data_IF_179036832456
#
_entry.id   IF_179036832456
#
_cell.length_a   1.000
_cell.length_b   1.000
_cell.length_c   1.000
_cell.angle_alpha   90.00
_cell.angle_beta   90.00
_cell.angle_gamma   90.00
#
_symmetry.space_group_name_H-M   'P 1'
#
loop_
_entity.id
_entity.type
_entity.pdbx_description
1 polymer ?
#
# COMPACT_ATOMS: atom_id res chain seq x y z
N UNK A 1 -73.87 2.87 -8.41
CA UNK A 1 -73.35 3.51 -7.80
C UNK A 1 -72.62 2.99 -6.94
N UNK A 2 -71.48 3.37 -7.58
CA UNK A 2 -69.90 2.99 -6.75
C UNK A 2 -70.12 3.36 -5.77
N UNK A 3 -69.55 2.97 -4.33
CA UNK A 3 -69.40 3.23 -3.11
C UNK A 3 -67.95 3.63 -2.82
N UNK A 4 -68.36 5.11 -2.62
CA UNK A 4 -66.95 6.22 -2.48
C UNK A 4 -66.38 5.17 -1.11
N UNK A 5 -65.10 4.71 -1.41
CA UNK A 5 -64.32 3.96 -0.19
C UNK A 5 -63.99 5.35 0.26
N UNK A 6 -64.40 5.60 1.94
CA UNK A 6 -63.64 6.68 2.60
C UNK A 6 -62.18 6.47 2.50
N UNK A 7 -61.49 7.17 1.85
CA UNK A 7 -59.83 7.23 2.07
C UNK A 7 -59.24 7.20 3.62
N UNK A 8 -59.54 6.19 4.59
CA UNK A 8 -58.94 6.67 5.62
C UNK A 8 -57.83 6.61 6.10
N UNK A 9 -56.99 7.26 6.43
CA UNK A 9 -55.77 8.16 6.35
C UNK A 9 -55.04 7.10 7.60
N UNK A 10 -54.07 6.47 7.39
CA UNK A 10 -52.74 5.71 8.00
C UNK A 10 -52.87 6.22 9.88
N UNK A 11 -53.10 5.55 10.53
CA UNK A 11 -52.24 5.80 11.90
C UNK A 11 -51.01 6.60 12.05
N UNK A 12 -50.84 7.81 13.00
CA UNK A 12 -49.55 8.14 12.94
C UNK A 12 -48.63 7.14 13.77
N UNK A 13 -47.10 7.55 13.28
CA UNK A 13 -46.46 6.48 14.04
C UNK A 13 -46.64 7.00 15.46
N UNK A 14 -45.91 7.08 16.55
CA UNK A 14 -45.70 7.22 17.39
C UNK A 14 -43.97 7.38 18.34
N UNK A 15 -43.78 8.10 19.35
CA UNK A 15 -42.65 7.96 20.13
C UNK A 15 -41.22 8.19 19.41
N UNK A 16 -41.10 9.13 17.82
CA UNK A 16 -40.23 9.27 17.26
C UNK A 16 -39.01 9.96 18.45
N UNK A 17 -37.92 9.31 18.40
CA UNK A 17 -36.89 10.00 18.73
C UNK A 17 -35.09 9.82 18.17
N UNK A 18 -34.59 10.73 18.15
CA UNK A 18 -33.59 10.84 17.35
C UNK A 18 -32.44 10.84 18.54
N UNK A 19 -31.20 10.58 18.13
CA UNK A 19 -29.68 10.51 18.72
C UNK A 19 -28.63 10.44 17.96
N UNK A 20 -27.23 10.64 18.31
CA UNK A 20 -26.50 10.66 18.06
C UNK A 20 -26.08 9.64 17.30
N UNK A 21 -25.69 9.66 15.95
CA UNK A 21 -24.51 8.07 15.40
C UNK A 21 -23.52 7.72 15.94
N UNK A 22 -22.80 6.83 16.91
CA UNK A 22 -22.01 6.30 17.40
C UNK A 22 -20.86 6.28 16.61
N UNK A 23 -19.93 6.34 16.76
CA UNK A 23 -18.60 6.11 16.18
C UNK A 23 -18.56 6.62 14.39
N UNK A 24 -18.95 8.19 14.57
CA UNK A 24 -19.20 8.50 13.47
C UNK A 24 -18.62 10.17 13.19
N UNK A 25 -18.37 11.04 11.98
CA UNK A 25 -17.38 12.00 12.11
C UNK A 25 -18.60 12.96 12.59
N UNK A 26 -19.48 13.13 12.88
CA UNK A 26 -20.41 14.42 13.58
C UNK A 26 -21.56 14.58 12.06
N UNK A 27 -21.91 13.73 11.11
CA UNK A 27 -22.62 13.60 10.04
C UNK A 27 -24.06 12.94 10.04
N UNK A 28 -24.08 12.23 11.22
CA UNK A 28 -25.18 11.22 11.04
C UNK A 28 -26.18 11.07 12.00
N UNK A 29 -27.69 11.62 11.85
CA UNK A 29 -28.32 11.07 13.51
C UNK A 29 -29.30 9.60 12.78
N UNK A 30 -29.39 9.23 14.07
CA UNK A 30 -30.13 7.63 14.30
C UNK A 30 -31.46 7.90 14.57
N UNK A 31 -32.56 7.43 13.79
CA UNK A 31 -34.31 7.63 13.90
C UNK A 31 -34.77 6.46 14.85
N UNK A 32 -35.60 6.47 15.60
CA UNK A 32 -36.14 5.45 15.62
C UNK A 32 -37.93 5.44 16.43
N UNK A 33 -38.62 4.86 15.95
CA UNK A 33 -40.64 5.28 15.96
C UNK A 33 -40.76 3.95 16.29
N UNK A 34 -42.37 4.23 17.14
CA UNK A 34 -43.10 2.93 16.93
C UNK A 34 -44.05 3.16 15.52
N UNK A 35 -43.94 1.82 15.30
CA UNK A 35 -45.18 2.27 14.03
C UNK A 35 -46.51 2.55 14.10
N UNK A 36 -47.04 2.58 12.88
CA UNK A 36 -48.54 2.82 12.74
C UNK A 36 -49.14 2.09 13.14
N UNK A 37 -50.07 1.83 13.93
CA UNK A 37 -51.17 0.50 14.38
C UNK A 37 -51.47 -0.13 13.19
N UNK A 38 -51.77 0.75 11.79
CA UNK A 38 -51.98 -0.01 10.21
C UNK A 38 -50.84 -0.52 10.16
N UNK A 39 -49.90 -0.37 10.43
CA UNK A 39 -48.01 -1.17 9.69
C UNK A 39 -48.21 -2.67 9.56
N UNK A 40 -48.47 -3.73 8.94
CA UNK A 40 -48.09 -3.09 7.43
C UNK A 40 -48.73 -3.63 6.84
N UNK A 41 -50.33 -3.24 7.42
CA UNK A 41 -51.38 -3.82 6.46
C UNK A 41 -51.90 -2.52 5.99
N UNK A 42 -51.70 -1.56 5.73
CA UNK A 42 -52.33 -0.56 4.86
C UNK A 42 -51.02 0.46 4.67
N UNK A 43 -50.16 0.59 5.83
CA UNK A 43 -49.22 1.26 5.53
C UNK A 43 -47.91 1.00 4.38
N UNK A 44 -47.55 1.30 3.30
CA UNK A 44 -46.47 1.56 2.37
C UNK A 44 -44.98 1.66 2.57
N UNK A 45 -44.74 3.06 3.11
CA UNK A 45 -43.44 3.33 3.45
C UNK A 45 -44.02 4.65 4.73
N UNK A 46 -43.00 5.24 5.16
CA UNK A 46 -42.53 6.41 6.77
C UNK A 46 -42.04 7.14 5.29
N UNK A 47 -42.68 8.03 5.79
CA UNK A 47 -41.64 9.74 4.79
C UNK A 47 -40.90 10.44 6.40
N UNK A 48 -39.60 10.78 5.79
CA UNK A 48 -38.73 11.26 6.93
C UNK A 48 -38.51 12.61 6.33
N UNK A 49 -38.59 13.37 7.35
CA UNK A 49 -38.49 15.10 7.03
C UNK A 49 -37.54 15.79 8.24
N UNK A 50 -36.70 17.20 7.90
CA UNK A 50 -36.20 17.46 8.77
C UNK A 50 -36.46 19.01 8.37
N UNK A 51 -36.15 19.80 9.90
CA UNK A 51 -36.58 21.53 10.31
C UNK A 51 -34.95 21.77 10.92
N UNK A 52 -34.66 23.01 10.26
CA UNK A 52 -33.80 23.74 11.08
C UNK A 52 -34.55 24.67 12.36
N UNK A 53 -34.01 24.40 13.69
CA UNK A 53 -34.78 25.14 14.81
C UNK A 53 -35.37 26.39 14.41
N UNK A 54 -34.02 27.22 13.66
CA UNK A 54 -34.88 28.71 12.54
C UNK A 54 -36.31 28.80 12.36
N UNK A 55 -36.56 27.72 11.85
CA UNK A 55 -37.77 27.47 10.63
C UNK A 55 -38.43 26.32 11.25
N UNK A 56 -39.05 25.92 12.38
CA UNK A 56 -39.87 24.70 13.20
C UNK A 56 -40.91 24.52 12.16
N UNK A 57 -41.06 25.19 11.73
CA UNK A 57 -42.58 24.87 10.61
C UNK A 57 -42.60 24.60 8.83
N UNK A 58 -40.89 24.97 8.92
CA UNK A 58 -40.80 24.06 7.22
C UNK A 58 -39.61 23.23 7.67
N UNK A 59 -40.72 22.02 7.04
CA UNK A 59 -39.83 20.63 7.48
C UNK A 59 -39.29 20.46 5.84
N UNK A 60 -38.47 20.18 5.52
CA UNK A 60 -37.72 19.27 4.15
C UNK A 60 -37.70 17.98 4.00
N UNK A 61 -38.39 17.26 3.28
CA UNK A 61 -37.76 15.98 2.87
C UNK A 61 -36.99 15.59 2.61
N UNK A 62 -36.21 14.39 3.40
CA UNK A 62 -34.88 13.14 3.52
C UNK A 62 -35.11 12.24 2.74
N UNK A 63 -35.57 11.33 3.28
CA UNK A 63 -36.29 10.00 2.04
C UNK A 63 -37.32 9.22 2.95
N UNK A 64 -37.83 8.10 2.33
CA UNK A 64 -38.67 7.40 2.63
C UNK A 64 -38.21 5.95 2.75
N UNK A 65 -38.85 5.41 3.80
CA UNK A 65 -38.51 3.97 4.65
C UNK A 65 -39.43 2.97 4.57
N UNK A 66 -39.36 1.63 3.76
CA UNK A 66 -40.58 0.58 3.33
C UNK A 66 -40.82 0.76 4.55
N UNK A 67 -42.29 -0.13 5.15
CA UNK A 67 -43.14 -0.12 5.80
C UNK A 67 -42.47 -1.62 6.77
N UNK A 68 -42.80 -1.70 7.87
CA UNK A 68 -41.99 -2.70 8.72
C UNK A 68 -40.75 -2.29 9.30
N UNK A 69 -40.19 -1.43 9.11
CA UNK A 69 -38.83 -0.96 9.47
C UNK A 69 -38.64 0.41 10.34
N UNK A 70 -38.72 0.32 11.48
CA UNK A 70 -38.64 1.27 12.60
C UNK A 70 -37.81 2.47 13.19
N UNK A 71 -36.36 2.02 12.11
CA UNK A 71 -35.46 2.88 12.38
C UNK A 71 -35.02 3.30 11.06
N UNK A 72 -34.14 4.73 11.11
CA UNK A 72 -33.42 5.13 9.77
C UNK A 72 -32.32 6.06 10.49
N UNK A 73 -30.68 5.74 9.36
CA UNK A 73 -29.60 6.70 9.96
C UNK A 73 -30.14 7.71 8.80
N UNK A 74 -29.84 9.31 9.11
CA UNK A 74 -29.67 10.45 8.46
C UNK A 74 -28.39 10.61 8.26
N UNK A 75 -27.77 10.79 6.53
CA UNK A 75 -26.23 11.01 6.62
C UNK A 75 -26.49 12.72 5.96
N UNK A 76 -25.15 12.85 5.92
CA UNK A 76 -24.53 14.13 5.63
C UNK A 76 -25.35 15.15 6.15
N UNK A 77 -25.81 15.04 7.54
CA UNK A 77 -25.96 16.67 7.93
C UNK A 77 -24.88 17.14 8.31
N UNK A 78 -25.14 18.40 8.85
CA UNK A 78 -23.93 19.36 8.84
C UNK A 78 -23.21 19.37 10.62
N UNK A 79 -22.22 19.20 10.75
CA UNK A 79 -21.81 18.81 12.09
C UNK A 79 -22.47 19.88 12.92
N UNK A 80 -22.24 19.60 14.50
CA UNK A 80 -22.89 20.64 15.23
C UNK A 80 -24.28 21.51 14.90
N UNK A 81 -24.60 21.51 13.61
CA UNK A 81 -26.28 22.23 13.76
C UNK A 81 -27.14 20.92 13.63
N UNK A 82 -28.33 21.91 15.04
CA UNK A 82 -29.43 21.00 15.44
C UNK A 82 -30.89 21.04 14.32
N UNK A 83 -30.93 19.73 14.39
CA UNK A 83 -32.66 19.86 13.45
C UNK A 83 -33.47 18.96 14.40
N UNK A 84 -34.67 19.38 13.81
CA UNK A 84 -35.97 18.72 14.21
C UNK A 84 -36.31 17.76 13.12
N UNK A 85 -36.37 16.49 13.63
CA UNK A 85 -37.19 14.94 12.68
C UNK A 85 -38.93 14.88 12.49
N UNK A 86 -39.33 14.59 11.48
CA UNK A 86 -40.61 14.77 11.85
C UNK A 86 -40.60 13.04 10.33
N UNK A 87 -41.59 12.18 11.42
CA UNK A 87 -41.82 11.08 10.37
C UNK A 87 -43.98 11.15 10.15
N UNK A 88 -44.12 10.74 8.98
CA UNK A 88 -45.18 10.13 8.51
C UNK A 88 -45.64 9.06 7.66
N UNK A 89 -46.56 8.10 8.17
CA UNK A 89 -46.97 7.28 7.53
C UNK A 89 -47.61 7.34 6.53
N UNK A 90 -47.62 6.54 5.16
CA UNK A 90 -48.32 6.41 3.92
C UNK A 90 -49.28 5.36 3.72
N UNK A 91 -49.49 5.92 3.20
CA UNK A 91 -50.76 4.41 2.41
C UNK A 91 -50.52 4.23 0.95
N UNK A 92 -51.15 3.40 0.79
CA UNK A 92 -50.90 2.58 -1.15
C UNK A 92 -51.56 3.17 -2.11
N UNK A 93 -52.72 4.29 -1.65
CA UNK A 93 -53.28 5.71 -2.10
C UNK A 93 -52.83 6.88 -2.08
N UNK A 94 -51.42 7.31 -0.98
CA UNK A 94 -50.81 8.26 -1.04
C UNK A 94 -50.93 9.16 -0.05
N UNK A 95 -51.81 9.10 0.78
CA UNK A 95 -52.85 9.19 1.80
C UNK A 95 -51.40 9.41 3.16
N UNK A 96 -51.09 10.63 3.56
CA UNK A 96 -50.15 10.52 4.74
C UNK A 96 -50.74 10.67 6.37
N UNK A 97 -50.45 10.39 7.13
CA UNK A 97 -50.79 10.42 8.73
C UNK A 97 -50.39 11.78 9.85
N UNK A 98 -51.06 11.74 10.23
CA UNK A 98 -50.18 12.90 11.19
C UNK A 98 -48.74 12.48 11.79
N UNK A 99 -48.26 13.68 12.15
CA UNK A 99 -46.85 13.24 11.98
C UNK A 99 -46.47 13.06 13.34
N UNK A 100 -45.31 12.14 13.63
CA UNK A 100 -44.52 12.53 14.85
C UNK A 100 -42.99 13.32 14.62
N UNK A 101 -42.99 14.05 15.33
CA UNK A 101 -42.30 14.95 15.51
C UNK A 101 -40.98 14.61 16.80
N UNK A 102 -39.48 15.32 16.43
CA UNK A 102 -39.02 15.15 17.91
C UNK A 102 -39.37 16.03 19.21
N UNK A 103 -39.01 15.45 19.85
CA UNK A 103 -39.47 17.19 21.18
C UNK A 103 -38.37 17.63 21.37
N UNK A 104 -37.25 17.40 21.23
CA UNK A 104 -36.27 18.44 21.46
C UNK A 104 -35.26 18.33 19.48
N UNK A 105 -34.77 19.59 19.64
CA UNK A 105 -33.56 19.39 18.45
C UNK A 105 -32.37 18.82 18.88
N UNK A 106 -31.59 17.90 17.96
CA UNK A 106 -30.33 17.20 18.01
C UNK A 106 -29.56 17.74 16.94
N UNK A 107 -27.85 17.31 17.60
CA UNK A 107 -27.00 17.98 16.77
C UNK A 107 -26.04 16.80 16.30
N UNK A 108 -25.69 16.42 15.45
CA UNK A 108 -24.64 15.43 15.03
C UNK A 108 -23.39 15.93 15.62
N UNK A 109 -22.39 15.22 16.27
CA UNK A 109 -21.60 15.42 16.95
C UNK A 109 -20.21 14.54 16.25
N UNK A 110 -19.05 15.24 15.95
CA UNK A 110 -17.60 14.75 16.09
C UNK A 110 -17.21 13.99 17.37
N UNK A 111 -17.16 12.74 16.86
CA UNK A 111 -16.36 11.73 17.86
C UNK A 111 -15.01 11.89 17.10
N UNK A 112 -13.97 11.45 18.46
CA UNK A 112 -12.68 11.42 18.17
C UNK A 112 -12.01 10.09 17.43
N UNK A 113 -13.15 9.06 18.79
CA UNK A 113 -12.87 7.53 18.15
C UNK A 113 -13.74 6.84 17.44
N UNK A 114 -13.07 5.99 16.81
CA UNK A 114 -14.11 5.22 15.73
C UNK A 114 -13.85 3.66 16.30
N UNK A 115 -14.77 3.42 17.26
CA UNK A 115 -14.59 1.86 17.70
C UNK A 115 -14.67 0.68 16.64
N UNK A 116 -15.36 0.93 15.81
CA UNK A 116 -14.63 -0.17 14.38
C UNK A 116 -13.74 0.02 13.97
N UNK A 117 -12.84 0.74 14.55
CA UNK A 117 -11.62 0.75 14.10
C UNK A 117 -10.55 0.13 15.02
N UNK A 118 -10.89 -0.14 16.11
CA UNK A 118 -10.21 -0.42 17.06
C UNK A 118 -9.36 -1.99 16.87
N UNK A 119 -9.96 -2.98 16.52
CA UNK A 119 -8.99 -3.96 15.83
C UNK A 119 -7.48 -3.43 14.80
N UNK A 120 -8.08 -2.32 14.50
CA UNK A 120 -6.67 -1.82 13.81
C UNK A 120 -5.66 -1.18 14.45
N UNK A 121 -6.22 -0.39 15.39
CA UNK A 121 -5.04 0.18 16.48
C UNK A 121 -4.29 -0.89 17.30
N UNK A 122 -5.24 -1.98 17.25
CA UNK A 122 -4.21 -2.73 18.23
C UNK A 122 -3.39 -3.56 17.42
N UNK A 123 -3.97 -4.16 15.80
CA UNK A 123 -2.84 -4.59 14.65
C UNK A 123 -1.37 -3.67 14.45
N UNK A 124 -2.18 -2.60 14.18
CA UNK A 124 -0.67 -0.92 14.27
C UNK A 124 -0.29 -1.05 15.42
N UNK A 125 -0.58 -1.28 16.54
CA UNK A 125 0.32 -1.74 17.75
C UNK A 125 1.04 -2.56 17.93
N UNK A 126 0.71 -3.93 17.72
CA UNK A 126 1.47 -5.01 17.54
C UNK A 126 3.06 -4.75 16.59
N UNK A 127 2.24 -4.52 15.21
CA UNK A 127 3.34 -4.20 14.37
C UNK A 127 4.50 -3.06 14.42
N UNK A 128 4.39 -1.95 14.96
CA UNK A 128 4.98 -0.75 15.64
C UNK A 128 5.76 -1.82 16.59
N UNK A 129 5.41 -2.19 17.88
CA UNK A 129 6.37 -3.03 18.67
C UNK A 129 7.04 -4.43 18.64
N UNK A 130 6.75 -4.91 17.05
CA UNK A 130 7.59 -5.95 16.62
C UNK A 130 8.83 -5.34 16.35
N UNK A 131 8.46 -4.29 15.53
CA UNK A 131 9.46 -3.62 14.66
C UNK A 131 10.59 -2.50 16.05
N UNK A 132 9.81 -2.09 17.27
CA UNK A 132 10.93 -1.34 18.00
C UNK A 132 11.39 -2.59 18.83
N UNK A 133 10.85 -3.84 19.33
CA UNK A 133 11.29 -4.55 20.20
C UNK A 133 12.68 -5.07 18.97
N UNK A 134 12.56 -5.72 17.58
CA UNK A 134 13.65 -6.34 16.70
C UNK A 134 15.11 -5.13 16.76
N UNK A 135 14.63 -3.75 16.39
CA UNK A 135 15.51 -3.04 16.40
C UNK A 135 16.36 -3.05 18.04
N UNK A 136 15.54 -3.15 19.02
CA UNK A 136 16.12 -2.94 20.35
C UNK A 136 17.40 -4.14 20.38
N UNK A 137 16.41 -5.35 20.19
CA UNK A 137 17.25 -7.04 19.67
C UNK A 137 18.42 -6.84 19.22
N UNK A 138 18.46 -5.93 17.91
CA UNK A 138 20.02 -5.87 17.20
C UNK A 138 20.22 -5.12 17.77
N UNK A 139 20.17 -4.38 18.65
CA UNK A 139 21.43 -2.92 18.93
C UNK A 139 22.05 -4.00 20.36
N UNK A 140 21.47 -4.79 20.91
CA UNK A 140 21.59 -5.69 21.90
C UNK A 140 23.14 -6.22 21.56
N UNK A 141 23.42 -6.70 20.09
CA UNK A 141 24.69 -7.41 19.61
C UNK A 141 24.25 -8.55 19.15
N UNK A 142 22.83 -8.87 19.61
CA UNK A 142 23.02 -10.81 19.91
C UNK A 142 22.57 -10.47 18.01
N UNK A 143 23.13 -11.63 17.11
CA UNK A 143 22.96 -12.02 16.02
C UNK A 143 21.35 -12.53 15.50
N UNK A 144 21.11 -11.77 14.49
CA UNK A 144 19.77 -11.75 13.84
C UNK A 144 19.83 -12.48 12.71
N UNK A 145 19.00 -14.04 13.46
CA UNK A 145 19.19 -14.77 11.94
C UNK A 145 18.21 -13.69 10.81
N UNK A 146 18.75 -13.72 9.31
CA UNK A 146 17.65 -13.07 8.32
C UNK A 146 18.05 -14.26 7.48
N UNK A 147 16.85 -13.75 6.74
CA UNK A 147 16.80 -14.63 5.12
C UNK A 147 18.02 -14.19 4.12
N UNK A 148 18.83 -15.26 3.52
CA UNK A 148 19.35 -14.67 2.36
C UNK A 148 18.58 -14.53 1.22
N UNK A 149 19.57 -13.65 0.66
CA UNK A 149 18.72 -12.70 -0.37
C UNK A 149 19.58 -13.60 -1.41
N UNK A 150 19.48 -14.09 -2.77
CA UNK A 150 20.10 -14.96 -3.91
C UNK A 150 20.87 -14.27 -4.59
N UNK A 151 20.11 -13.13 -5.16
CA UNK A 151 20.84 -11.77 -5.85
C UNK A 151 21.84 -11.56 -4.91
N UNK A 152 21.77 -10.92 -4.04
CA UNK A 152 23.04 -10.13 -3.03
C UNK A 152 24.37 -11.59 -3.00
N UNK A 153 24.50 -12.71 -2.80
CA UNK A 153 25.47 -14.14 -3.02
C UNK A 153 25.86 -14.36 -4.93
N UNK A 154 24.93 -14.10 -5.73
CA UNK A 154 24.85 -14.07 -6.87
C UNK A 154 26.23 -12.63 -6.83
N UNK A 155 26.14 -12.07 -6.52
CA UNK A 155 27.93 -10.59 -6.89
C UNK A 155 28.86 -11.25 -6.90
N UNK A 156 29.61 -12.28 -5.56
CA UNK A 156 30.16 -12.62 -5.70
C UNK A 156 31.14 -13.89 -6.73
N UNK A 157 29.93 -14.38 -7.54
CA UNK A 157 29.90 -15.37 -8.37
C UNK A 157 29.98 -14.44 -9.87
N UNK A 158 29.47 -13.52 -10.14
CA UNK A 158 29.64 -12.90 -10.96
C UNK A 158 30.95 -11.72 -11.06
N UNK A 159 31.30 -11.52 -10.34
CA UNK A 159 32.84 -10.91 -10.13
C UNK A 159 33.99 -11.41 -10.44
N UNK A 160 33.88 -12.92 -9.74
CA UNK A 160 34.61 -14.20 -9.83
C UNK A 160 35.00 -14.44 -11.06
N UNK A 161 33.24 -14.58 -11.78
CA UNK A 161 33.66 -14.93 -13.41
C UNK A 161 34.10 -14.25 -14.20
N UNK A 162 34.16 -12.89 -14.11
CA UNK A 162 34.02 -11.41 -14.97
C UNK A 162 35.94 -11.30 -14.36
N UNK A 163 36.38 -11.71 -13.76
CA UNK A 163 37.70 -11.67 -12.82
C UNK A 163 38.35 -13.05 -13.72
N UNK A 164 37.89 -14.24 -14.05
CA UNK A 164 38.25 -15.25 -14.75
C UNK A 164 38.35 -15.48 -16.02
N UNK A 165 37.24 -14.85 -16.52
CA UNK A 165 37.02 -14.63 -17.96
C UNK A 165 37.86 -13.17 -18.26
N UNK A 166 38.36 -12.64 -17.87
CA UNK A 166 39.42 -11.20 -18.11
C UNK A 166 38.57 -10.17 -18.68
N UNK A 167 37.17 -10.05 -18.71
CA UNK A 167 36.21 -8.81 -19.06
C UNK A 167 35.27 -8.04 -17.90
N UNK A 168 35.30 -6.94 -18.44
CA UNK A 168 34.34 -6.18 -17.57
C UNK A 168 32.75 -6.77 -16.90
N UNK A 169 32.47 -5.76 -15.99
CA UNK A 169 31.38 -5.72 -15.37
C UNK A 169 31.13 -4.85 -15.73
N UNK A 170 29.93 -4.67 -16.20
CA UNK A 170 28.83 -3.83 -16.67
C UNK A 170 27.61 -3.68 -15.00
N UNK A 171 27.41 -2.61 -15.06
CA UNK A 171 26.54 -1.94 -13.69
C UNK A 171 25.58 -0.79 -14.41
N UNK A 172 24.34 -0.91 -14.31
CA UNK A 172 23.62 0.15 -14.55
C UNK A 172 22.62 0.44 -13.44
N UNK A 173 22.57 1.65 -13.05
CA UNK A 173 22.23 2.08 -11.65
C UNK A 173 20.60 2.84 -12.07
N UNK A 174 19.56 1.79 -13.06
CA UNK A 174 18.54 2.57 -13.57
C UNK A 174 19.23 3.43 -14.30
N UNK A 175 17.40 4.32 -14.73
CA UNK A 175 17.51 5.29 -15.69
C UNK A 175 16.92 6.78 -15.04
N UNK A 176 16.61 6.46 -13.95
CA UNK A 176 16.20 7.85 -12.90
C UNK A 176 17.19 8.43 -12.15
N UNK A 177 16.73 9.70 -11.76
CA UNK A 177 17.95 10.64 -10.95
C UNK A 177 18.23 10.26 -9.12
N UNK A 178 18.39 11.09 -8.64
CA UNK A 178 18.68 10.66 -7.38
C UNK A 178 17.70 11.35 -6.56
N UNK A 179 16.29 11.45 -6.95
CA UNK A 179 15.48 11.68 -6.17
C UNK A 179 14.70 10.38 -6.53
N UNK A 180 14.91 8.96 -7.00
CA UNK A 180 13.97 7.95 -7.02
C UNK A 180 15.00 7.48 -5.96
N UNK A 181 14.08 6.31 -4.90
CA UNK A 181 15.32 5.98 -3.65
C UNK A 181 15.41 4.36 -4.33
N UNK A 182 14.98 3.90 -5.59
CA UNK A 182 15.55 2.92 -6.09
C UNK A 182 16.76 2.81 -6.36
N UNK A 183 17.31 4.20 -7.12
CA UNK A 183 18.26 4.76 -7.77
C UNK A 183 19.29 4.90 -6.37
N UNK A 184 19.29 5.57 -5.42
CA UNK A 184 19.83 5.66 -3.70
C UNK A 184 20.27 3.92 -3.48
N UNK A 185 18.95 2.78 -3.85
CA UNK A 185 19.47 1.51 -3.12
C UNK A 185 20.22 0.52 -4.26
N UNK A 186 20.20 0.97 -5.22
CA UNK A 186 21.16 0.75 -6.43
C UNK A 186 22.54 1.16 -6.39
N UNK A 187 23.11 2.23 -5.76
CA UNK A 187 24.04 2.71 -5.52
C UNK A 187 24.77 2.15 -4.47
N UNK A 188 23.52 1.81 -3.19
CA UNK A 188 24.40 0.91 -2.53
C UNK A 188 25.02 -0.65 -2.46
N UNK A 189 23.87 -1.40 -3.44
CA UNK A 189 24.64 -2.35 -4.22
C UNK A 189 25.95 -2.22 -4.96
N UNK A 190 26.30 -1.05 -6.08
CA UNK A 190 27.23 -0.76 -6.84
C UNK A 190 28.26 -0.94 -5.82
N UNK A 191 28.16 0.18 -4.68
CA UNK A 191 29.49 -0.07 -3.26
C UNK A 191 29.85 -1.59 -3.33
N UNK A 192 29.14 -2.55 -3.00
CA UNK A 192 29.13 -3.84 -2.96
C UNK A 192 29.85 -4.45 -3.74
N UNK A 193 29.66 -4.70 -5.29
CA UNK A 193 29.92 -4.81 -6.41
C UNK A 193 31.01 -4.04 -6.31
N UNK A 194 31.57 -2.70 -6.34
CA UNK A 194 32.60 -2.12 -6.52
C UNK A 194 33.89 -2.48 -5.79
N UNK A 195 33.50 -3.00 -4.25
CA UNK A 195 34.67 -3.39 -3.83
C UNK A 195 34.94 -4.79 -3.76
N UNK A 196 33.97 -5.69 -4.23
CA UNK A 196 34.23 -6.95 -4.08
C UNK A 196 35.79 -7.19 -6.26
N UNK A 197 34.46 -6.06 -6.74
CA UNK A 197 35.64 -5.94 -8.02
C UNK A 197 37.61 -5.69 -7.45
N UNK A 198 36.92 -4.61 -6.61
CA UNK A 198 38.64 -4.04 -6.33
C UNK A 198 39.40 -5.34 -5.80
N UNK A 199 38.78 -6.43 -4.71
CA UNK A 199 39.78 -7.22 -4.51
C UNK A 199 39.62 -7.82 -5.27
N UNK A 200 39.06 -8.48 -6.47
CA UNK A 200 39.58 -9.67 -7.54
C UNK A 200 40.21 -9.00 -8.74
N UNK A 201 40.23 -7.65 -8.77
CA UNK A 201 40.96 -6.39 -9.77
C UNK A 201 40.05 -6.43 -10.91
N UNK A 202 38.76 -6.79 -10.92
CA UNK A 202 37.63 -6.42 -12.43
C UNK A 202 37.75 -5.30 -12.18
N UNK A 203 37.32 -4.93 -13.59
CA UNK A 203 36.63 -3.49 -14.16
C UNK A 203 35.28 -3.49 -14.24
N UNK A 204 35.04 -2.54 -13.02
CA UNK A 204 33.59 -2.49 -13.40
C UNK A 204 33.37 -1.00 -14.51
N UNK A 205 32.09 -1.06 -15.21
CA UNK A 205 31.88 -0.17 -16.43
C UNK A 205 30.29 0.55 -15.77
N UNK A 206 30.14 1.71 -15.46
CA UNK A 206 29.09 2.24 -14.72
C UNK A 206 28.86 3.27 -15.82
N UNK A 207 28.09 3.60 -16.69
CA UNK A 207 27.18 3.71 -17.90
C UNK A 207 26.42 4.13 -17.22
N UNK A 208 26.19 5.82 -16.89
CA UNK A 208 24.67 6.57 -16.72
C UNK A 208 23.81 7.46 -17.60
N UNK A 209 22.30 7.92 -17.25
CA UNK A 209 21.55 8.37 -17.97
C UNK A 209 21.11 9.92 -17.12
N UNK A 210 22.06 9.97 -15.83
CA UNK A 210 21.70 11.24 -15.10
C UNK A 210 23.16 11.42 -14.62
N UNK A 211 23.68 13.25 -14.71
CA UNK A 211 24.67 13.04 -14.19
C UNK A 211 24.87 13.14 -12.68
N UNK A 212 24.04 13.99 -12.13
CA UNK A 212 23.77 13.12 -10.77
C UNK A 212 24.51 11.99 -9.95
N UNK A 213 23.96 11.33 -10.82
CA UNK A 213 23.88 9.67 -10.49
C UNK A 213 25.60 9.13 -11.39
N UNK A 214 26.22 9.77 -11.66
CA UNK A 214 27.39 9.76 -12.67
C UNK A 214 28.30 10.29 -10.87
N UNK A 215 27.83 11.13 -10.73
CA UNK A 215 28.71 11.70 -9.84
C UNK A 215 28.49 11.11 -8.25
N UNK A 216 27.40 10.89 -8.20
CA UNK A 216 27.51 9.84 -6.72
C UNK A 216 28.08 8.38 -7.14
N UNK A 217 27.52 7.73 -8.30
CA UNK A 217 28.30 6.38 -8.93
C UNK A 217 29.88 6.82 -8.54
N UNK A 218 30.61 7.49 -8.87
CA UNK A 218 32.06 7.62 -9.04
C UNK A 218 32.95 8.05 -7.55
N UNK A 219 31.57 8.95 -6.54
CA UNK A 219 31.81 9.02 -5.11
C UNK A 219 31.68 7.37 -4.37
N UNK A 220 30.81 6.84 -4.73
CA UNK A 220 30.77 5.19 -4.61
C UNK A 220 31.46 4.33 -4.83
N UNK A 221 32.51 4.34 -6.24
CA UNK A 221 33.12 2.93 -6.38
C UNK A 221 34.57 3.79 -5.88
N UNK A 222 34.78 5.12 -5.43
CA UNK A 222 36.45 5.59 -5.22
C UNK A 222 36.56 5.36 -3.54
N UNK A 223 34.89 5.36 -3.02
CA UNK A 223 35.19 4.84 -1.18
C UNK A 223 34.89 3.34 -1.37
N UNK A 224 34.36 2.75 -2.31
CA UNK A 224 34.72 0.88 -2.46
C UNK A 224 36.23 0.62 -2.63
N UNK A 225 36.98 1.45 -3.56
CA UNK A 225 38.23 0.81 -3.71
C UNK A 225 39.12 1.23 -2.31
N UNK A 226 38.54 2.41 -2.03
CA UNK A 226 39.68 3.04 -0.97
C UNK A 226 39.40 1.76 0.40
N UNK A 227 38.13 1.29 0.85
CA UNK A 227 37.76 0.66 1.68
C UNK A 227 38.83 -1.03 1.65
N UNK A 228 38.90 -1.15 0.18
CA UNK A 228 39.49 -2.42 -0.49
C UNK A 228 40.85 -2.61 -0.40
N UNK A 229 41.35 -0.94 0.29
CA UNK A 229 42.84 -1.09 0.39
C UNK A 229 43.94 -1.18 -1.51
N UNK A 230 42.48 -0.58 -2.51
CA UNK A 230 43.24 -0.62 -3.76
C UNK A 230 43.20 0.69 -4.44
N UNK A 231 43.32 2.40 -3.74
CA UNK A 231 42.58 3.49 -4.48
C UNK A 231 43.44 3.43 -5.83
N UNK A 232 44.60 3.07 -6.22
CA UNK A 232 45.27 3.14 -7.18
C UNK A 232 44.65 2.21 -8.54
N UNK A 233 43.86 1.70 -8.24
CA UNK A 233 42.84 0.50 -9.28
C UNK A 233 41.36 1.43 -9.49
N UNK A 234 41.18 2.40 -8.95
CA UNK A 234 39.83 3.52 -9.13
C UNK A 234 40.35 3.90 -10.85
N UNK A 235 39.64 3.48 -11.77
CA UNK A 235 39.55 4.17 -12.64
C UNK A 235 38.10 5.51 -13.27
N UNK A 236 38.35 6.95 -12.71
CA UNK A 236 36.90 7.35 -12.90
C UNK A 236 36.36 7.52 -14.22
N UNK A 237 37.05 7.43 -15.32
CA UNK A 237 36.52 7.63 -16.38
C UNK A 237 35.68 5.81 -16.84
N UNK A 238 35.93 5.09 -16.23
CA UNK A 238 34.39 3.88 -16.24
C UNK A 238 33.39 4.40 -15.62
N UNK A 239 33.25 5.30 -15.15
CA UNK A 239 32.24 5.71 -14.49
C UNK A 239 31.99 6.89 -15.47
N UNK A 240 30.67 7.06 -16.20
CA UNK A 240 30.54 8.20 -17.37
C UNK A 240 28.76 8.49 -17.39
N UNK A 241 28.75 9.87 -17.78
CA UNK A 241 27.35 10.06 -18.57
C UNK A 241 27.11 9.68 -19.85
N UNK A 242 26.06 9.48 -20.14
CA UNK A 242 25.42 9.08 -21.87
C UNK A 242 24.85 10.39 -22.50
N UNK A 243 24.03 10.02 -22.44
CA UNK A 243 22.35 10.95 -21.92
C UNK A 243 21.35 10.62 -21.43
N UNK A 244 20.69 11.79 -21.52
CA UNK A 244 19.35 11.54 -20.88
C UNK A 244 17.94 11.45 -21.31
N UNK A 245 18.21 11.18 -22.81
CA UNK A 245 17.17 10.54 -23.65
C UNK A 245 17.27 8.91 -23.37
N UNK A 246 15.91 8.30 -22.82
CA UNK A 246 16.13 7.04 -22.74
C UNK A 246 16.25 5.96 -23.32
N UNK A 247 16.16 6.03 -24.99
CA UNK A 247 16.65 5.17 -25.83
C UNK A 247 17.47 5.12 -26.04
N UNK A 248 18.27 6.86 -26.61
CA UNK A 248 19.14 6.72 -26.97
C UNK A 248 20.45 6.30 -25.70
N UNK A 249 20.25 5.75 -24.69
CA UNK A 249 21.25 5.91 -23.97
C UNK A 249 20.96 4.13 -23.57
N UNK A 250 19.92 3.77 -23.76
CA UNK A 250 19.52 1.95 -24.01
C UNK A 250 20.49 1.91 -25.05
N UNK A 251 20.24 2.21 -26.17
CA UNK A 251 20.85 2.27 -27.86
C UNK A 251 22.27 1.92 -27.41
N UNK A 252 22.60 2.73 -26.88
CA UNK A 252 24.54 3.05 -26.63
C UNK A 252 24.76 2.07 -25.49
N UNK A 253 24.46 1.37 -24.48
CA UNK A 253 24.52 0.43 -23.82
C UNK A 253 24.77 -0.67 -24.51
N UNK A 254 23.65 -1.06 -25.32
CA UNK A 254 23.98 -1.93 -26.28
C UNK A 254 24.79 -2.22 -27.24
N UNK A 255 25.15 -1.26 -27.78
CA UNK A 255 26.22 -1.14 -28.82
C UNK A 255 26.95 -1.50 -28.17
N UNK A 256 27.88 -0.94 -26.57
CA UNK A 256 28.52 -1.10 -26.13
C UNK A 256 28.89 -3.01 -25.58
N UNK A 257 27.63 -3.87 -25.22
CA UNK A 257 27.49 -4.75 -24.77
C UNK A 257 28.11 -5.69 -25.72
N UNK A 258 27.30 -5.72 -27.36
CA UNK A 258 27.73 -6.85 -28.18
C UNK A 258 29.49 -6.50 -28.77
N UNK A 259 29.91 -5.30 -28.26
CA UNK A 259 31.16 -4.61 -28.71
C UNK A 259 32.30 -5.67 -27.71
N UNK A 260 32.12 -4.99 -26.27
CA UNK A 260 32.87 -5.70 -25.01
C UNK A 260 32.51 -6.37 -24.49
N UNK A 261 31.13 -7.44 -24.71
CA UNK A 261 30.63 -8.52 -24.45
C UNK A 261 31.12 -8.40 -22.75
N UNK A 262 30.41 -7.40 -21.84
CA UNK A 262 30.91 -8.08 -20.51
C UNK A 262 30.69 -9.26 -20.29
N UNK A 263 30.97 -9.77 -18.76
CA UNK A 263 31.21 -11.11 -18.70
C UNK A 263 29.75 -11.01 -17.59
N UNK A 264 29.79 -9.94 -16.72
CA UNK A 264 28.62 -10.06 -15.98
C UNK A 264 27.87 -8.57 -16.24
N UNK A 265 26.38 -8.53 -16.16
CA UNK A 265 25.65 -7.44 -16.09
C UNK A 265 24.90 -6.88 -14.68
N UNK A 266 24.58 -5.90 -14.24
CA UNK A 266 23.85 -5.68 -12.71
C UNK A 266 23.22 -4.40 -13.41
N UNK A 267 21.88 -4.88 -12.98
CA UNK A 267 20.43 -4.01 -13.19
C UNK A 267 20.04 -3.98 -12.30
N UNK A 268 20.45 -2.18 -11.51
CA UNK A 268 19.98 -2.27 -10.04
C UNK A 268 19.32 -0.76 -9.82
N UNK A 269 18.08 -0.72 -10.16
CA UNK A 269 17.52 0.48 -9.92
C UNK A 269 15.66 0.90 -10.51
N UNK A 270 15.46 1.90 -10.86
CA UNK A 270 14.29 2.08 -11.93
C UNK A 270 14.50 1.92 -13.26
N UNK A 271 13.65 1.09 -13.79
CA UNK A 271 13.70 0.66 -14.97
C UNK A 271 12.30 0.40 -15.71
N UNK A 272 12.08 0.45 -16.90
CA UNK A 272 10.78 0.69 -17.66
C UNK A 272 10.95 -0.35 -18.86
N UNK A 273 10.14 -0.27 -20.76
CA UNK A 273 10.85 -0.70 -21.24
C UNK A 273 12.19 -1.41 -21.67
N UNK A 274 13.15 -0.65 -21.40
CA UNK A 274 14.76 -1.20 -21.52
C UNK A 274 14.90 -2.56 -20.86
N UNK A 275 14.15 -2.68 -19.81
CA UNK A 275 14.49 -4.03 -19.09
C UNK A 275 14.94 -5.44 -19.73
N UNK A 276 13.65 -5.41 -20.45
CA UNK A 276 13.81 -6.51 -21.50
C UNK A 276 14.92 -6.25 -22.70
N UNK A 277 15.24 -4.86 -22.57
CA UNK A 277 15.96 -4.67 -24.19
C UNK A 277 17.25 -5.02 -23.82
N UNK A 278 17.62 -4.89 -22.58
CA UNK A 278 18.88 -4.65 -22.22
C UNK A 278 19.48 -6.10 -21.21
N UNK A 279 18.10 -6.87 -20.97
CA UNK A 279 18.14 -8.46 -20.47
C UNK A 279 18.76 -8.99 -21.40
N UNK A 280 18.13 -9.18 -22.55
CA UNK A 280 18.31 -9.70 -23.45
C UNK A 280 19.31 -9.87 -24.09
N UNK A 281 19.89 -8.28 -24.41
CA UNK A 281 21.37 -8.16 -24.79
C UNK A 281 22.48 -8.61 -24.18
N UNK A 282 21.88 -9.17 -22.31
CA UNK A 282 23.27 -9.33 -21.72
C UNK A 282 22.94 -10.99 -21.54
N UNK A 283 21.94 -11.27 -22.34
CA UNK A 283 21.54 -13.15 -22.71
C UNK A 283 22.18 -13.48 -23.50
N UNK A 284 21.88 -12.54 -24.66
CA UNK A 284 22.25 -12.66 -26.21
C UNK A 284 24.08 -12.53 -25.86
N UNK A 285 24.73 -12.15 -25.10
CA UNK A 285 26.58 -11.95 -25.03
C UNK A 285 26.84 -13.15 -24.04
N UNK A 286 26.05 -13.61 -23.69
CA UNK A 286 26.80 -14.96 -22.29
C UNK A 286 26.50 -14.16 -21.34
N UNK A 287 26.32 -12.83 -20.41
CA UNK A 287 26.72 -12.25 -19.58
C UNK A 287 25.99 -12.89 -18.52
N UNK A 288 26.42 -13.57 -17.28
CA UNK A 288 25.34 -13.73 -15.64
C UNK A 288 24.96 -12.27 -15.70
N UNK A 289 23.64 -12.25 -15.00
CA UNK A 289 23.05 -11.24 -14.95
C UNK A 289 22.27 -11.05 -13.90
N UNK A 290 22.24 -10.08 -13.26
CA UNK A 290 21.93 -10.59 -11.55
C UNK A 290 20.98 -8.70 -11.82
N UNK A 291 19.78 -8.84 -11.38
CA UNK A 291 18.82 -7.73 -11.55
C UNK A 291 18.12 -7.14 -10.20
N UNK A 292 17.68 -6.06 -10.28
CA UNK A 292 17.13 -5.76 -9.05
C UNK A 292 15.89 -4.06 -9.12
N UNK A 293 14.94 -4.62 -9.04
CA UNK A 293 13.90 -3.39 -9.09
C UNK A 293 12.61 -3.18 -8.25
N UNK A 294 12.03 -2.33 -7.71
CA UNK A 294 10.96 -2.46 -6.86
C UNK A 294 9.79 -1.85 -8.22
N UNK A 295 9.89 -1.83 -9.43
CA UNK A 295 8.70 -1.53 -10.24
C UNK A 295 8.08 -2.27 -10.85
N UNK A 296 6.99 -2.16 -10.85
CA UNK A 296 5.86 -3.79 -10.52
C UNK A 296 5.78 -4.30 -11.95
N UNK A 297 5.61 -3.27 -13.22
CA UNK A 297 5.19 -3.72 -14.01
C UNK A 297 6.74 -4.50 -14.98
N UNK A 298 8.27 -4.24 -14.19
CA UNK A 298 8.99 -4.87 -14.57
C UNK A 298 10.07 -6.10 -14.43
N UNK A 299 9.29 -6.15 -13.47
CA UNK A 299 9.67 -7.37 -12.63
C UNK A 299 9.48 -8.95 -13.39
N UNK A 300 8.55 -8.74 -14.28
CA UNK A 300 8.39 -9.94 -15.09
C UNK A 300 9.44 -10.22 -16.42
N UNK A 301 10.15 -9.24 -16.54
CA UNK A 301 10.96 -9.06 -17.44
C UNK A 301 12.71 -9.48 -17.06
N UNK A 302 13.06 -8.91 -15.85
CA UNK A 302 13.60 -9.55 -15.17
C UNK A 302 13.78 -10.75 -14.89
N UNK A 303 12.64 -10.97 -14.31
CA UNK A 303 12.63 -12.57 -13.99
C UNK A 303 12.65 -13.81 -14.62
N UNK A 304 12.16 -13.30 -16.22
CA UNK A 304 12.25 -14.34 -17.25
C UNK A 304 13.38 -14.25 -17.94
N UNK A 305 14.42 -13.22 -17.97
CA UNK A 305 15.66 -12.72 -19.01
C UNK A 305 16.89 -12.89 -17.96
N UNK A 306 16.99 -12.77 -17.33
CA UNK A 306 18.36 -12.85 -16.22
C UNK A 306 18.29 -13.92 -14.72
N UNK A 307 19.53 -14.09 -14.54
CA UNK A 307 19.97 -15.37 -14.00
C UNK A 307 19.19 -15.20 -12.29
N UNK A 308 19.65 -13.84 -11.55
CA UNK A 308 19.10 -13.40 -10.56
C UNK A 308 18.18 -12.43 -10.50
N UNK A 309 16.85 -11.98 -9.78
CA UNK A 309 16.30 -10.78 -9.75
C UNK A 309 15.83 -10.26 -8.19
N UNK A 310 15.73 -9.05 -7.65
CA UNK A 310 16.04 -8.81 -6.61
C UNK A 310 14.68 -8.35 -6.85
N UNK A 311 13.69 -8.54 -5.91
CA UNK A 311 11.99 -8.45 -6.29
C UNK A 311 11.37 -7.35 -5.18
N UNK A 312 10.93 -6.04 -5.17
CA UNK A 312 10.78 -5.05 -4.46
C UNK A 312 11.43 -5.21 -3.57
N UNK A 313 11.05 -5.22 -2.24
CA UNK A 313 11.42 -5.12 -1.25
C UNK A 313 12.96 -5.64 -0.92
N UNK A 314 13.37 -6.94 -1.25
CA UNK A 314 14.82 -7.29 -1.17
C UNK A 314 15.69 -6.62 -2.01
N UNK A 315 15.55 -5.95 -2.72
CA UNK A 315 16.31 -4.61 -3.39
C UNK A 315 16.78 -3.47 -2.60
N UNK A 316 15.07 -2.86 -1.90
CA UNK A 316 15.71 -2.22 -0.58
C UNK A 316 16.29 -2.79 0.41
N UNK A 317 15.58 -3.60 1.16
CA UNK A 317 16.79 -4.91 2.16
C UNK A 317 18.20 -4.75 1.66
N UNK A 318 18.55 -4.70 0.40
CA UNK A 318 20.15 -4.91 0.32
C UNK A 318 21.08 -4.19 0.75
N UNK A 319 20.48 -3.11 1.02
CA UNK A 319 20.78 -1.79 1.88
C UNK A 319 21.60 -2.38 3.38
N UNK A 320 20.34 -2.84 3.92
CA UNK A 320 20.51 -3.31 5.42
C UNK A 320 21.40 -4.31 5.55
N UNK A 321 21.50 -5.57 4.62
CA UNK A 321 22.77 -6.60 4.47
C UNK A 321 23.46 -6.56 4.51
N UNK A 322 24.11 -4.91 3.57
CA UNK A 322 25.58 -4.34 3.05
C UNK A 322 25.85 -3.87 4.29
N UNK A 323 24.99 -2.73 4.53
CA UNK A 323 25.97 -1.84 5.80
C UNK A 323 25.66 -2.87 7.00
N UNK A 324 25.17 -4.22 7.49
CA UNK A 324 25.62 -4.71 8.45
C UNK A 324 24.28 -3.91 9.65
N UNK A 325 24.01 -2.69 9.65
CA UNK A 325 23.48 -1.67 10.39
C UNK A 325 22.53 -2.54 11.35
N UNK A 326 22.51 -2.80 12.66
CA UNK A 326 21.76 -3.48 13.82
C UNK A 326 20.14 -2.63 13.67
N UNK A 327 20.12 -1.66 12.81
CA UNK A 327 18.95 -0.45 13.49
C UNK A 327 18.00 -0.73 11.72
N UNK A 328 18.68 -1.20 10.81
CA UNK A 328 18.72 -1.26 9.36
C UNK A 328 17.93 -3.07 9.57
N UNK A 329 18.71 -3.92 10.07
CA UNK A 329 18.49 -5.01 10.19
C UNK A 329 17.27 -5.87 10.72
N UNK A 330 17.12 -4.90 12.04
CA UNK A 330 16.14 -5.01 13.23
C UNK A 330 15.23 -4.68 12.46
N UNK A 331 14.59 -3.40 11.87
CA UNK A 331 13.63 -2.92 10.88
C UNK A 331 13.13 -4.64 10.09
N UNK A 332 13.75 -4.53 9.37
CA UNK A 332 13.91 -5.24 8.44
C UNK A 332 13.23 -7.10 8.95
N UNK A 333 13.83 -7.62 9.98
CA UNK A 333 12.81 -8.72 10.52
C UNK A 333 11.72 -8.64 11.67
N UNK A 334 11.49 -7.24 11.86
CA UNK A 334 9.98 -6.60 12.74
C UNK A 334 9.42 -6.63 11.75
N UNK A 335 9.68 -6.12 10.24
CA UNK A 335 8.33 -6.12 9.31
C UNK A 335 8.06 -7.66 8.87
N UNK A 336 9.23 -8.66 8.46
CA UNK A 336 8.71 -9.52 8.26
C UNK A 336 7.61 -10.74 9.01
N UNK A 337 8.29 -9.90 10.38
CA UNK A 337 6.75 -10.72 11.35
C UNK A 337 5.72 -9.88 11.15
N UNK A 338 5.44 -8.81 10.93
CA UNK A 338 4.62 -8.44 10.60
C UNK A 338 3.76 -8.97 9.38
N UNK A 339 4.23 -9.40 8.60
CA UNK A 339 3.35 -9.96 7.28
C UNK A 339 3.25 -11.05 7.51
N UNK A 340 4.21 -11.79 8.10
CA UNK A 340 3.87 -13.45 8.96
C UNK A 340 2.32 -13.78 9.81
N UNK A 341 2.44 -11.87 10.62
CA UNK A 341 0.70 -11.95 11.10
C UNK A 341 -0.67 -11.74 10.25
N UNK A 342 0.02 -10.29 9.54
CA UNK A 342 -1.26 -10.35 8.47
C UNK A 342 -1.46 -11.90 7.68
N UNK A 343 -0.14 -12.10 7.10
CA UNK A 343 -0.75 -13.61 6.30
C UNK A 343 -1.43 -14.69 7.29
N UNK A 344 -1.01 -14.70 8.75
CA UNK A 344 -2.16 -15.81 9.12
C UNK A 344 -3.46 -15.32 9.76
N UNK A 345 -3.56 -13.96 9.77
CA UNK A 345 -4.98 -13.53 9.80
C UNK A 345 -5.90 -13.47 8.57
N UNK A 346 -5.21 -13.35 7.12
CA UNK A 346 -5.70 -13.27 5.90
C UNK A 346 -6.11 -14.65 5.84
N UNK A 347 -5.02 -15.99 6.07
CA UNK A 347 -5.61 -17.27 6.30
C UNK A 347 -6.81 -17.46 6.98
N UNK A 348 -6.92 -17.13 8.17
CA UNK A 348 -7.77 -17.50 9.13
C UNK A 348 -9.36 -16.76 9.07
N UNK A 349 -9.46 -15.66 8.62
CA UNK A 349 -10.37 -14.79 7.99
C UNK A 349 -11.17 -15.64 6.53
N UNK A 350 -9.92 -15.86 5.76
CA UNK A 350 -10.50 -16.77 4.58
C UNK A 350 -11.32 -18.00 4.89
N UNK A 351 -10.71 -18.49 5.98
CA UNK A 351 -11.22 -20.10 6.13
C UNK A 351 -12.19 -20.15 7.25
N UNK A 352 -12.41 -19.19 7.78
CA UNK A 352 -13.76 -18.92 8.88
C UNK A 352 -14.96 -18.56 8.08
N UNK A 353 -14.79 -17.16 7.46
CA UNK A 353 -15.82 -17.29 6.45
C UNK A 353 -16.57 -17.82 5.74
N UNK A 354 -16.07 -18.79 4.65
CA UNK A 354 -16.76 -19.90 4.31
C UNK A 354 -17.50 -20.76 5.48
N UNK A 355 -16.53 -21.46 6.69
CA UNK A 355 -17.00 -22.23 7.76
C UNK A 355 -18.40 -21.37 7.97
N UNK A 356 -18.16 -20.45 8.35
CA UNK A 356 -19.80 -19.52 9.13
C UNK A 356 -20.68 -19.83 8.22
N UNK A 357 -20.57 -19.44 7.06
CA UNK A 357 -21.77 -19.59 6.05
C UNK A 357 -22.39 -21.42 5.79
N UNK A 358 -21.19 -22.00 5.64
CA UNK A 358 -21.74 -23.29 5.65
C UNK A 358 -22.34 -24.22 6.73
N UNK A 359 -22.22 -23.82 8.22
CA UNK A 359 -22.33 -24.41 9.50
C UNK A 359 -23.98 -23.07 9.52
N UNK A 360 -23.89 -22.52 9.32
CA UNK A 360 -25.34 -21.47 9.11
C UNK A 360 -25.34 -21.01 10.37
N UNK A 361 -26.22 -19.56 10.83
CA UNK A 361 -26.37 -19.10 11.57
C UNK A 361 -27.05 -19.78 13.15
N UNK A 362 -25.79 -20.23 13.66
CA UNK A 362 -27.00 -20.71 14.99
C UNK A 362 -28.00 -20.03 16.07
N UNK A 363 -29.27 -19.94 16.05
CA UNK A 363 -30.04 -18.93 16.26
C UNK A 363 -29.18 -18.07 17.71
N UNK A 364 -29.14 -17.05 17.84
CA UNK A 364 -28.87 -16.24 19.12
C UNK A 364 -29.05 -16.79 20.22
N UNK A 365 -27.24 -16.11 20.73
CA UNK A 365 -26.86 -16.43 22.24
C UNK A 365 -27.88 -15.22 22.42
N UNK A 366 -29.24 -15.09 23.33
CA UNK A 366 -29.95 -14.44 23.86
C UNK A 366 -29.42 -13.19 24.65
#
# INVERSE_FOLDING_TARGET
MQSAEVSVTPGAPTNLIAYDHSWDHGDKIDLQWLFSDDDPSTVEFYNIYRSHPAKTDSFIFIDNVDSGNDKFTIDKLKRDESYFFKVTAVDGSGNESEPATTISAISPSRQWFDGRRFPLFIITLIFCGSVVYWIYHARSGRPLQIRKIAGLEAVDEAVGRATEMGRSILFIPGIQDMNEIQTIAGLTVLSRVAKVAAEYDAKVEVPTSRSLVMTAARETVQASFLTAGRPESYNQDLVYYVTDEQFGYVAYVQGMMVREKPAACFYMGAFFAESLILAETGNTIGAIQVAGTAMPAQLPFFVAACDYTLIGEEFFAASAYLSGEPDQLGSLKGQDIGKVIVAAGIIIGTTLLPLGTILGPEPGLG
#
